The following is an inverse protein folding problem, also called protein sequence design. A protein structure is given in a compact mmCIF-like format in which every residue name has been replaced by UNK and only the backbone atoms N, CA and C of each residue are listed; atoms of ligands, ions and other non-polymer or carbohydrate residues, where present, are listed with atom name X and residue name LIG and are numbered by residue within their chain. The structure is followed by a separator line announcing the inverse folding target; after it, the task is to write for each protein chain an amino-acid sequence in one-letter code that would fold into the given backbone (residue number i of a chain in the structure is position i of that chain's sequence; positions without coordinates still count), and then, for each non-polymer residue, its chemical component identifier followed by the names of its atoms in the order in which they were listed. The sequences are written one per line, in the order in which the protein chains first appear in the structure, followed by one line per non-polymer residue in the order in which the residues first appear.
data_IF_411287774063
#
_entry.id   IF_411287774063
#
_cell.length_a   1.000
_cell.length_b   1.000
_cell.length_c   1.000
_cell.angle_alpha   90.00
_cell.angle_beta   90.00
_cell.angle_gamma   90.00
#
_symmetry.space_group_name_H-M   'P 1'
#
loop_
_entity.id
_entity.type
_entity.pdbx_description
1 polymer ?
#
# COMPACT_ATOMS: atom_id res chain seq x y z
N UNK A 1 -41.08 -0.09 16.59
CA UNK A 1 -42.05 -0.54 15.45
C UNK A 1 -41.81 0.53 14.53
N UNK A 2 -42.09 0.63 13.22
CA UNK A 2 -42.48 1.20 12.09
C UNK A 2 -43.62 1.34 11.82
N UNK A 3 -43.94 2.88 11.44
CA UNK A 3 -45.81 3.25 11.55
C UNK A 3 -45.57 3.95 10.19
N UNK A 4 -46.89 4.12 9.27
CA UNK A 4 -46.97 4.72 8.14
C UNK A 4 -47.89 5.86 8.36
N UNK A 5 -47.25 6.78 7.85
CA UNK A 5 -48.78 8.20 7.67
C UNK A 5 -48.91 8.36 6.50
N UNK A 6 -50.19 8.66 5.70
CA UNK A 6 -50.18 9.40 4.74
C UNK A 6 -50.02 11.08 4.63
N UNK A 7 -49.31 11.90 3.85
CA UNK A 7 -49.09 13.18 3.77
C UNK A 7 -49.46 13.60 2.38
N UNK A 8 -50.63 14.33 2.18
CA UNK A 8 -51.12 14.40 0.53
C UNK A 8 -51.67 13.60 -0.07
N UNK A 9 -50.70 12.90 -1.03
CA UNK A 9 -50.93 12.49 -2.25
C UNK A 9 -49.30 11.27 -1.95
N UNK A 10 -49.27 11.43 -0.85
CA UNK A 10 -47.67 10.22 -0.98
C UNK A 10 -48.23 9.27 0.64
N UNK A 11 -46.94 8.68 0.66
CA UNK A 11 -46.98 8.21 2.30
C UNK A 11 -46.05 8.09 2.81
N UNK A 12 -45.39 8.06 4.10
CA UNK A 12 -44.36 7.87 4.67
C UNK A 12 -44.47 6.95 5.61
N UNK A 13 -43.17 6.61 5.49
CA UNK A 13 -42.86 5.08 6.73
C UNK A 13 -41.79 5.84 7.46
N UNK A 14 -42.25 5.69 9.29
CA UNK A 14 -41.60 6.58 10.22
C UNK A 14 -41.30 5.36 11.22
N UNK A 15 -39.82 5.35 11.14
CA UNK A 15 -39.03 3.79 12.70
C UNK A 15 -38.07 4.98 13.00
N UNK A 16 -38.03 4.40 14.59
CA UNK A 16 -36.51 4.84 15.11
C UNK A 16 -35.17 3.64 14.72
N UNK A 17 -34.08 4.09 14.91
CA UNK A 17 -33.58 3.35 14.67
C UNK A 17 -32.17 4.28 15.95
N UNK A 18 -31.16 3.08 16.52
CA UNK A 18 -30.33 3.74 16.98
C UNK A 18 -28.58 4.29 16.33
N UNK A 19 -28.24 5.62 16.46
CA UNK A 19 -26.88 6.05 15.96
C UNK A 19 -25.78 5.42 16.15
N UNK A 20 -24.70 6.12 15.25
CA UNK A 20 -23.29 5.32 15.71
C UNK A 20 -23.40 6.18 17.27
N UNK A 21 -23.87 6.99 18.07
CA UNK A 21 -23.30 7.53 19.36
C UNK A 21 -24.31 7.17 20.13
N UNK A 22 -25.24 5.94 19.64
CA UNK A 22 -26.00 5.13 20.89
C UNK A 22 -27.06 6.29 21.04
N UNK A 23 -27.53 6.89 20.37
CA UNK A 23 -28.87 8.13 20.27
C UNK A 23 -30.04 7.55 19.28
N UNK A 24 -31.32 7.43 20.06
CA UNK A 24 -32.50 7.08 18.92
C UNK A 24 -32.89 8.36 18.10
N UNK A 25 -33.09 7.69 16.61
CA UNK A 25 -32.93 9.19 16.23
C UNK A 25 -34.55 8.27 15.41
N UNK A 26 -35.31 9.03 14.53
CA UNK A 26 -36.35 9.11 13.79
C UNK A 26 -36.09 8.93 12.02
N UNK A 27 -36.29 8.53 11.44
CA UNK A 27 -36.26 8.42 9.81
C UNK A 27 -37.15 8.45 9.30
N UNK A 28 -37.36 9.32 8.47
CA UNK A 28 -38.88 8.90 7.43
C UNK A 28 -38.57 8.96 6.17
N UNK A 29 -39.13 7.85 5.59
CA UNK A 29 -38.73 7.96 4.28
C UNK A 29 -40.35 7.66 3.49
N UNK A 30 -40.10 8.58 2.20
CA UNK A 30 -41.55 8.84 1.26
C UNK A 30 -41.62 8.22 0.37
N UNK A 31 -42.86 7.84 0.29
CA UNK A 31 -43.49 6.88 -0.84
C UNK A 31 -44.48 7.15 -2.16
N UNK A 32 -44.75 6.72 -2.94
CA UNK A 32 -45.49 7.38 -3.64
C UNK A 32 -46.71 6.27 -4.03
N UNK A 33 -46.73 5.11 -3.26
CA UNK A 33 -48.46 4.41 -3.43
C UNK A 33 -47.82 3.83 -1.83
N UNK A 34 -49.33 3.60 -0.88
CA UNK A 34 -49.58 3.26 -0.16
C UNK A 34 -48.83 1.31 -0.07
N UNK A 35 -48.81 0.48 -1.34
CA UNK A 35 -48.43 -0.64 -1.14
C UNK A 35 -46.63 -0.69 -1.23
N UNK A 36 -45.86 0.06 -1.54
CA UNK A 36 -44.64 0.69 -1.40
C UNK A 36 -44.69 0.77 0.16
N UNK A 37 -44.89 1.91 0.45
CA UNK A 37 -44.73 2.09 2.24
C UNK A 37 -45.05 0.82 3.24
N UNK A 38 -46.21 -0.07 2.23
CA UNK A 38 -46.50 -1.49 3.07
C UNK A 38 -45.64 -2.33 3.36
N UNK A 39 -44.60 -2.56 1.84
CA UNK A 39 -43.42 -3.51 1.83
C UNK A 39 -42.38 -2.94 2.33
N UNK A 40 -42.12 -2.14 2.48
CA UNK A 40 -41.13 -1.05 2.97
C UNK A 40 -40.79 -1.27 4.74
N UNK A 41 -42.27 -1.16 5.27
CA UNK A 41 -42.43 -0.81 6.93
C UNK A 41 -42.40 -2.31 7.11
N UNK A 42 -43.01 -3.54 6.22
CA UNK A 42 -42.63 -5.03 6.84
C UNK A 42 -41.01 -5.40 6.45
N UNK A 43 -40.25 -4.84 5.60
CA UNK A 43 -38.66 -4.86 5.50
C UNK A 43 -37.97 -4.48 6.61
N UNK A 44 -38.46 -3.62 6.82
CA UNK A 44 -38.03 -2.69 8.18
C UNK A 44 -38.17 -3.52 9.30
N UNK A 45 -39.25 -4.09 9.81
CA UNK A 45 -39.56 -4.74 10.85
C UNK A 45 -39.15 -6.23 10.99
N UNK A 46 -39.02 -6.89 9.81
CA UNK A 46 -38.23 -8.38 9.42
C UNK A 46 -36.82 -7.97 9.68
N UNK A 47 -36.52 -7.10 9.53
CA UNK A 47 -34.29 -6.15 9.48
C UNK A 47 -34.25 -6.21 11.06
N UNK A 48 -35.25 -5.63 12.12
CA UNK A 48 -34.99 -5.04 13.19
C UNK A 48 -35.70 -6.15 14.08
N UNK A 49 -36.51 -7.66 13.52
CA UNK A 49 -36.46 -8.52 13.93
C UNK A 49 -35.73 -9.32 13.98
N UNK A 50 -34.83 -9.88 12.77
CA UNK A 50 -34.12 -10.19 12.40
C UNK A 50 -32.63 -10.18 12.81
N UNK A 51 -32.54 -8.91 13.48
CA UNK A 51 -30.56 -8.26 13.84
C UNK A 51 -29.97 -7.19 12.42
N UNK A 52 -30.86 -7.62 11.77
CA UNK A 52 -30.04 -7.19 10.19
C UNK A 52 -30.24 -5.88 9.39
N UNK A 53 -30.86 -4.87 10.59
CA UNK A 53 -31.36 -4.05 10.09
C UNK A 53 -29.58 -2.80 10.05
N UNK A 54 -29.99 -2.21 9.24
CA UNK A 54 -28.58 -1.50 9.38
C UNK A 54 -29.07 0.05 9.31
N UNK A 55 -28.82 1.10 10.03
CA UNK A 55 -28.72 2.43 10.62
C UNK A 55 -28.71 3.21 9.68
N UNK A 56 -29.79 4.30 9.09
CA UNK A 56 -29.10 4.72 7.75
C UNK A 56 -27.93 6.01 8.59
N UNK A 57 -27.01 5.73 7.61
CA UNK A 57 -25.59 6.73 7.80
C UNK A 57 -26.11 7.63 6.34
N UNK A 58 -24.93 8.86 6.63
CA UNK A 58 -25.00 9.97 5.68
C UNK A 58 -23.64 9.65 5.53
N UNK A 59 -22.59 9.13 6.01
CA UNK A 59 -21.39 9.23 6.12
C UNK A 59 -20.95 8.66 4.89
N UNK A 60 -19.42 10.26 4.62
CA UNK A 60 -18.92 9.88 3.19
C UNK A 60 -17.73 9.36 3.00
N UNK A 61 -17.83 8.95 1.50
CA UNK A 61 -16.93 8.14 1.10
C UNK A 61 -15.32 8.39 1.72
N UNK A 62 -15.34 9.63 2.00
CA UNK A 62 -13.66 10.45 2.57
C UNK A 62 -13.72 9.92 3.64
N UNK A 63 -14.93 10.17 4.54
CA UNK A 63 -14.47 10.30 6.13
C UNK A 63 -14.54 9.04 6.30
N UNK A 64 -15.25 7.85 5.79
CA UNK A 64 -15.16 6.66 6.00
C UNK A 64 -13.71 6.15 5.25
N UNK A 65 -12.93 6.34 4.56
CA UNK A 65 -11.95 6.23 4.22
C UNK A 65 -11.06 6.63 5.06
N UNK A 66 -10.68 7.73 5.51
CA UNK A 66 -10.39 7.93 7.15
C UNK A 66 -10.43 7.60 7.53
N UNK A 67 -11.22 7.05 8.28
CA UNK A 67 -11.77 5.87 9.68
C UNK A 67 -11.18 4.83 9.22
N UNK A 68 -11.33 4.28 8.02
CA UNK A 68 -10.53 3.17 7.50
C UNK A 68 -9.12 2.97 7.52
N UNK A 69 -8.20 3.84 6.63
CA UNK A 69 -6.90 4.46 7.03
C UNK A 69 -6.17 4.45 8.66
N UNK A 70 -7.31 5.33 9.60
CA UNK A 70 -6.73 5.24 10.57
C UNK A 70 -6.70 3.59 11.99
N UNK A 71 -8.36 3.81 11.46
CA UNK A 71 -8.44 2.27 12.56
C UNK A 71 -8.05 0.84 12.12
N UNK A 72 -7.73 0.79 10.62
CA UNK A 72 -7.11 -0.53 9.85
C UNK A 72 -5.71 -0.27 9.15
N UNK A 73 -5.79 0.54 8.65
CA UNK A 73 -4.47 0.83 7.70
C UNK A 73 -3.57 1.08 8.65
N UNK A 74 -3.73 1.71 9.64
CA UNK A 74 -2.72 2.28 10.35
C UNK A 74 -1.82 0.65 10.83
N UNK A 75 -2.78 0.07 11.47
CA UNK A 75 -2.66 -1.42 12.08
C UNK A 75 -1.68 -2.56 11.08
N UNK A 76 -1.97 -1.94 10.01
CA UNK A 76 -1.49 -3.35 9.00
C UNK A 76 -0.90 -2.90 8.03
N UNK A 77 -0.83 -1.73 7.62
CA UNK A 77 -0.03 -1.25 6.41
C UNK A 77 1.26 -0.99 6.92
N UNK A 78 3.13 -1.37 6.27
CA UNK A 78 4.03 -0.90 6.08
C UNK A 78 3.79 0.93 5.64
N UNK A 79 5.23 1.33 5.69
CA UNK A 79 5.00 2.90 5.63
C UNK A 79 4.94 2.94 4.01
N UNK A 80 5.73 2.12 3.33
CA UNK A 80 5.27 2.19 1.47
C UNK A 80 4.14 2.00 1.53
N UNK A 81 3.49 1.14 1.75
CA UNK A 81 2.16 0.79 1.73
C UNK A 81 0.93 1.52 2.12
N UNK A 82 1.30 2.87 3.25
CA UNK A 82 0.34 3.43 3.35
C UNK A 82 0.70 4.96 2.47
N UNK A 83 1.86 5.10 2.28
CA UNK A 83 1.99 6.08 0.89
C UNK A 83 1.09 6.20 -0.40
N UNK A 84 1.01 4.45 -0.65
CA UNK A 84 0.49 4.51 -1.94
C UNK A 84 -0.62 4.27 -1.94
N UNK A 85 -1.71 3.99 -0.54
CA UNK A 85 -2.62 3.91 -0.80
C UNK A 85 -3.44 4.80 -0.41
N UNK A 86 -2.62 5.88 0.47
CA UNK A 86 -3.07 7.47 0.27
C UNK A 86 -2.89 8.39 -0.75
N UNK A 87 -1.62 7.97 -1.48
CA UNK A 87 -2.26 8.60 -3.04
C UNK A 87 -3.12 7.50 -4.05
N UNK A 88 -3.30 6.44 -3.98
CA UNK A 88 -4.45 6.32 -4.21
C UNK A 88 -5.92 6.87 -3.94
N UNK A 89 -5.91 7.15 -2.45
CA UNK A 89 -7.07 7.78 -2.18
C UNK A 89 -7.30 9.47 -2.74
N UNK A 90 -6.31 10.11 -2.39
CA UNK A 90 -6.38 11.81 -2.33
C UNK A 90 -6.92 11.93 -3.86
N UNK A 91 -6.15 11.06 -4.56
CA UNK A 91 -5.76 11.42 -6.39
C UNK A 91 -6.77 11.09 -7.04
N UNK A 92 -7.41 9.50 -6.40
CA UNK A 92 -8.34 8.89 -7.84
C UNK A 92 -9.86 8.85 -6.73
N UNK A 93 -9.88 8.76 -5.80
CA UNK A 93 -11.07 8.36 -4.73
C UNK A 93 -11.85 9.43 -4.71
N UNK A 94 -11.42 10.17 -3.87
CA UNK A 94 -11.91 11.27 -2.88
C UNK A 94 -12.72 12.27 -4.18
N UNK A 95 -11.34 12.66 -5.05
CA UNK A 95 -11.72 13.90 -6.13
C UNK A 95 -13.07 13.38 -7.04
N UNK A 96 -13.58 12.07 -6.91
CA UNK A 96 -14.31 11.76 -8.14
C UNK A 96 -15.47 11.27 -7.25
N UNK A 97 -15.63 10.36 -6.03
CA UNK A 97 -16.63 9.64 -5.29
C UNK A 97 -16.73 10.13 -3.85
N UNK A 98 -15.83 11.08 -3.74
CA UNK A 98 -15.64 11.08 -1.79
C UNK A 98 -16.42 11.55 -1.23
N UNK A 99 -17.28 12.73 -2.16
CA UNK A 99 -18.63 12.94 -1.46
C UNK A 99 -19.75 12.72 -1.31
N UNK A 100 -20.21 11.41 -2.23
CA UNK A 100 -21.03 10.33 -2.07
C UNK A 100 -21.08 9.23 -0.87
N UNK A 101 -22.59 9.27 -0.48
CA UNK A 101 -22.88 8.02 0.88
C UNK A 101 -22.17 6.62 0.80
N UNK A 102 -21.69 6.42 1.55
CA UNK A 102 -21.12 5.21 1.63
C UNK A 102 -21.97 3.94 1.30
N UNK A 103 -23.35 4.46 2.03
CA UNK A 103 -25.03 3.77 1.65
C UNK A 103 -25.52 3.57 0.22
N UNK A 104 -25.05 4.73 -0.62
CA UNK A 104 -25.56 5.11 -2.25
C UNK A 104 -24.46 4.29 -3.12
N UNK A 105 -23.57 3.79 -2.58
CA UNK A 105 -22.53 2.80 -3.57
C UNK A 105 -23.22 1.86 -4.12
N UNK A 106 -23.59 1.18 -5.15
CA UNK A 106 -24.15 0.60 -5.74
C UNK A 106 -23.60 0.11 -7.19
N UNK A 107 -23.50 -1.35 -7.32
CA UNK A 107 -22.30 -1.92 -8.24
C UNK A 107 -22.61 -1.16 -9.62
N UNK A 108 -23.42 -0.70 -9.76
CA UNK A 108 -23.69 -0.09 -11.28
C UNK A 108 -22.79 1.38 -11.15
N UNK A 109 -22.88 2.07 -9.68
CA UNK A 109 -21.79 3.38 -9.46
C UNK A 109 -20.80 2.79 -9.89
N UNK A 110 -19.86 1.67 -9.04
CA UNK A 110 -18.60 0.98 -9.36
C UNK A 110 -18.23 0.87 -10.77
N UNK A 111 -19.57 0.28 -11.71
CA UNK A 111 -19.24 0.50 -13.05
C UNK A 111 -18.79 2.09 -13.79
N UNK A 112 -20.01 2.92 -13.25
CA UNK A 112 -19.68 4.25 -13.29
C UNK A 112 -18.17 4.88 -12.80
N UNK A 113 -17.93 4.47 -12.24
CA UNK A 113 -16.80 5.32 -11.54
C UNK A 113 -15.15 4.56 -12.36
N UNK A 114 -15.59 3.26 -13.11
CA UNK A 114 -14.34 2.53 -13.74
C UNK A 114 -14.29 3.16 -15.24
N UNK A 115 -15.54 3.53 -15.47
CA UNK A 115 -15.58 4.31 -16.59
C UNK A 115 -14.75 5.69 -16.65
N UNK A 116 -14.84 6.55 -15.70
CA UNK A 116 -14.45 7.69 -15.07
C UNK A 116 -13.22 7.85 -14.90
N UNK A 117 -12.83 6.41 -14.01
CA UNK A 117 -11.33 6.54 -14.03
C UNK A 117 -10.55 6.63 -15.55
N UNK A 118 -10.90 5.16 -16.53
CA UNK A 118 -10.31 5.43 -17.55
C UNK A 118 -10.38 6.67 -18.70
N UNK A 119 -10.81 8.13 -17.97
CA UNK A 119 -10.97 9.01 -19.14
C UNK A 119 -10.12 9.89 -17.86
N UNK A 120 -9.87 9.79 -16.74
CA UNK A 120 -9.21 10.25 -15.64
C UNK A 120 -7.77 10.48 -16.07
N UNK A 121 -7.39 11.67 -16.22
CA UNK A 121 -5.47 12.09 -16.04
C UNK A 121 -4.75 11.06 -15.62
N UNK A 122 -3.53 11.12 -15.56
CA UNK A 122 -2.88 10.19 -14.79
C UNK A 122 -2.14 11.24 -14.04
N UNK A 123 -2.16 11.26 -12.40
CA UNK A 123 -1.38 12.02 -11.77
C UNK A 123 0.26 12.29 -11.83
N UNK A 124 0.71 13.63 -12.05
CA UNK A 124 2.01 13.56 -12.21
C UNK A 124 2.49 14.10 -10.93
N UNK A 125 3.68 13.37 -10.10
CA UNK A 125 4.48 14.67 -9.12
C UNK A 125 5.77 15.46 -9.22
N UNK A 126 5.95 16.07 -8.84
CA UNK A 126 7.02 16.72 -9.05
C UNK A 126 8.67 16.62 -9.69
N UNK A 127 8.95 15.23 -9.03
CA UNK A 127 9.93 14.47 -9.65
C UNK A 127 9.35 13.45 -10.40
N UNK A 128 8.46 12.98 -10.53
CA UNK A 128 7.92 11.97 -11.38
C UNK A 128 7.12 12.49 -12.74
N UNK A 129 7.25 12.27 -14.18
CA UNK A 129 6.04 12.67 -15.14
C UNK A 129 5.36 11.23 -15.23
N UNK A 130 4.07 11.47 -15.19
CA UNK A 130 3.39 10.32 -15.64
C UNK A 130 3.30 9.86 -17.00
N UNK A 131 3.55 8.35 -17.38
CA UNK A 131 4.01 7.59 -18.35
C UNK A 131 2.88 7.29 -18.66
N UNK A 132 1.79 7.43 -18.65
CA UNK A 132 0.29 7.43 -19.43
C UNK A 132 -0.10 8.66 -19.55
N UNK A 133 -1.06 8.76 -20.21
CA UNK A 133 -2.28 9.94 -20.38
C UNK A 133 -3.21 10.23 -19.44
N UNK A 134 -3.93 9.04 -19.76
CA UNK A 134 -4.98 8.31 -18.43
C UNK A 134 -4.48 7.72 -17.65
N UNK A 135 -5.00 7.38 -16.46
CA UNK A 135 -5.20 5.97 -15.32
C UNK A 135 -4.98 4.67 -16.01
N UNK A 136 -3.85 3.91 -15.12
CA UNK A 136 -3.38 2.50 -16.67
C UNK A 136 -4.33 1.82 -15.69
N UNK A 137 -4.79 0.51 -16.35
CA UNK A 137 -5.57 -0.49 -16.45
C UNK A 137 -5.12 -1.34 -14.68
N UNK A 138 -3.75 -1.13 -14.63
CA UNK A 138 -3.07 -1.36 -13.36
C UNK A 138 -3.20 -0.75 -12.13
N UNK A 139 -3.52 0.63 -12.61
CA UNK A 139 -3.92 1.75 -11.37
C UNK A 139 -5.27 1.20 -11.25
N UNK A 140 -6.03 1.37 -12.14
CA UNK A 140 -7.74 1.04 -11.85
C UNK A 140 -7.97 -0.37 -11.35
N UNK A 141 -7.03 -1.64 -11.10
CA UNK A 141 -7.01 -2.59 -10.66
C UNK A 141 -6.65 -2.66 -9.13
N UNK A 142 -5.91 -1.80 -8.82
CA UNK A 142 -4.64 -1.32 -7.41
C UNK A 142 -5.93 -0.61 -6.95
N UNK A 143 -6.84 0.60 -7.67
CA UNK A 143 -7.56 1.61 -6.59
C UNK A 143 -9.25 0.62 -6.13
N UNK A 144 -9.57 -0.28 -7.19
CA UNK A 144 -10.93 -1.09 -7.36
C UNK A 144 -10.28 -2.50 -5.91
N UNK A 145 -9.03 -2.45 -5.82
CA UNK A 145 -8.83 -3.75 -4.95
C UNK A 145 -8.72 -3.24 -3.19
N UNK A 146 -8.24 -1.72 -3.51
CA UNK A 146 -8.29 -1.22 -2.40
C UNK A 146 -9.52 -0.72 -1.57
N UNK A 147 -10.93 -0.13 -2.65
CA UNK A 147 -11.88 -0.29 -2.47
C UNK A 147 -12.97 -1.50 -2.04
N UNK A 148 -12.35 -2.53 -2.45
CA UNK A 148 -12.88 -3.93 -2.19
C UNK A 148 -12.57 -4.71 -1.01
N UNK A 149 -11.73 -3.64 -0.55
CA UNK A 149 -11.10 -4.53 1.11
C UNK A 149 -11.58 -3.52 2.21
N UNK A 150 -11.65 -1.88 1.64
CA UNK A 150 -12.38 -1.19 2.53
C UNK A 150 -13.79 -1.18 2.91
N UNK A 151 -14.33 -1.52 1.61
CA UNK A 151 -16.12 -1.94 1.53
C UNK A 151 -16.07 -3.15 2.28
N UNK A 152 -14.85 -4.21 2.08
CA UNK A 152 -15.24 -5.27 3.39
C UNK A 152 -15.04 -5.28 4.49
N UNK A 153 -14.32 -3.43 5.05
CA UNK A 153 -14.79 -3.67 6.13
C UNK A 153 -15.55 -2.83 6.70
N UNK A 154 -16.40 -1.91 5.99
CA UNK A 154 -17.41 -1.21 5.87
C UNK A 154 -18.28 -2.20 6.46
N UNK A 155 -18.97 -3.24 5.75
CA UNK A 155 -19.97 -4.42 6.42
C UNK A 155 -19.52 -5.34 7.31
N UNK A 156 -18.12 -5.44 7.66
CA UNK A 156 -17.82 -5.92 9.27
C UNK A 156 -18.22 -4.84 10.35
N UNK A 157 -18.07 -3.47 9.86
CA UNK A 157 -18.24 -2.62 10.83
C UNK A 157 -20.30 -2.03 10.40
N UNK A 158 -20.88 -2.99 10.47
CA UNK A 158 -22.02 -2.84 9.98
C UNK A 158 -22.66 -1.80 9.11
N UNK A 159 -22.18 -0.93 8.41
CA UNK A 159 -22.26 0.52 7.74
C UNK A 159 -23.30 0.20 6.38
N UNK A 160 -22.82 -1.14 5.80
CA UNK A 160 -23.69 -1.67 4.69
C UNK A 160 -23.61 -3.12 4.72
N UNK A 161 -24.64 -3.60 4.10
CA UNK A 161 -25.66 -5.10 4.57
C UNK A 161 -23.99 -5.87 3.02
N UNK A 162 -23.75 -5.62 2.15
CA UNK A 162 -22.90 -6.23 0.76
C UNK A 162 -22.39 -5.25 0.75
N UNK A 163 -20.94 -5.75 -0.12
CA UNK A 163 -19.34 -5.12 -0.63
C UNK A 163 -20.42 -4.95 -1.86
N UNK A 164 -20.11 -3.62 -2.76
CA UNK A 164 -20.73 -3.84 -3.97
C UNK A 164 -19.42 -3.49 -5.05
N UNK A 165 -18.12 -3.87 -4.24
CA UNK A 165 -16.73 -3.98 -4.98
C UNK A 165 -16.64 -5.28 -5.54
N UNK A 166 -17.47 -6.70 -4.97
CA UNK A 166 -16.90 -7.90 -4.92
C UNK A 166 -17.12 -8.41 -6.55
N UNK A 167 -17.84 -8.28 -7.00
CA UNK A 167 -18.16 -8.64 -8.42
C UNK A 167 -17.89 -7.80 -9.67
N UNK A 168 -16.91 -7.06 -9.44
CA UNK A 168 -16.68 -5.88 -10.37
C UNK A 168 -15.52 -6.18 -11.29
N UNK A 169 -16.62 -6.26 -12.88
CA UNK A 169 -15.34 -6.90 -13.89
C UNK A 169 -14.33 -5.55 -14.16
N UNK A 170 -13.25 -5.86 -13.56
CA UNK A 170 -12.09 -5.45 -14.48
C UNK A 170 -11.52 -4.75 -15.90
N UNK A 171 -11.07 -3.67 -16.49
CA UNK A 171 -10.44 -3.70 -17.70
C UNK A 171 -9.28 -4.69 -17.57
N UNK A 172 -9.36 -5.07 -18.90
CA UNK A 172 -8.21 -6.44 -18.97
C UNK A 172 -6.52 -5.46 -19.15
N UNK A 173 -5.93 -5.91 -18.08
CA UNK A 173 -4.50 -5.54 -18.44
C UNK A 173 -3.42 -6.11 -19.00
N UNK A 174 -2.98 -5.04 -20.42
CA UNK A 174 -1.49 -6.13 -20.81
C UNK A 174 -0.63 -5.62 -19.99
N UNK A 175 0.34 -7.18 -19.74
CA UNK A 175 1.27 -6.98 -18.91
C UNK A 175 2.35 -7.38 -20.30
N UNK A 176 3.35 -5.63 -20.59
CA UNK A 176 4.57 -5.88 -21.31
C UNK A 176 5.44 -7.37 -20.62
N UNK A 177 5.85 -7.92 -21.16
CA UNK A 177 6.72 -8.84 -21.04
C UNK A 177 8.03 -8.25 -21.03
N UNK A 178 9.04 -7.75 -20.06
CA UNK A 178 10.24 -7.44 -19.68
C UNK A 178 10.79 -9.19 -20.09
N UNK A 179 12.24 -7.70 -20.85
CA UNK A 179 13.34 -8.65 -21.02
C UNK A 179 14.04 -9.04 -20.14
N UNK A 180 14.60 -10.18 -19.75
CA UNK A 180 14.72 -10.95 -18.95
C UNK A 180 16.40 -11.38 -19.95
N UNK A 181 17.70 -10.67 -19.10
CA UNK A 181 19.15 -10.38 -19.10
C UNK A 181 19.64 -11.92 -19.50
N UNK A 182 20.07 -12.60 -20.28
CA UNK A 182 20.81 -13.95 -20.21
C UNK A 182 22.21 -13.41 -19.76
N UNK A 183 22.80 -14.77 -19.73
CA UNK A 183 24.46 -14.70 -18.92
C UNK A 183 25.21 -13.53 -20.06
N UNK A 184 24.73 -13.53 -21.36
CA UNK A 184 26.25 -12.95 -21.89
C UNK A 184 25.92 -11.41 -21.60
N UNK A 185 24.44 -10.81 -21.74
CA UNK A 185 24.71 -9.63 -21.30
C UNK A 185 24.54 -9.24 -19.99
N UNK A 186 24.21 -9.61 -18.44
CA UNK A 186 25.22 -10.27 -17.77
C UNK A 186 26.37 -9.47 -17.60
N UNK A 187 27.47 -10.42 -18.56
CA UNK A 187 28.69 -10.46 -18.44
C UNK A 187 29.65 -9.02 -18.71
N UNK A 188 28.44 -8.77 -19.93
CA UNK A 188 28.81 -7.66 -20.88
C UNK A 188 28.64 -6.16 -19.98
N UNK A 189 28.03 -6.57 -19.17
CA UNK A 189 27.46 -5.45 -18.24
C UNK A 189 28.11 -5.09 -16.82
N UNK A 190 28.68 -6.25 -16.54
CA UNK A 190 29.95 -6.44 -15.27
C UNK A 190 31.19 -5.60 -16.32
N UNK A 191 31.67 -6.77 -17.16
CA UNK A 191 32.73 -6.22 -17.72
C UNK A 191 32.96 -4.89 -18.51
N UNK A 192 32.03 -3.85 -18.32
CA UNK A 192 31.82 -2.42 -18.63
C UNK A 192 31.75 -1.86 -17.22
N UNK A 193 31.45 -2.51 -16.38
CA UNK A 193 30.95 -1.51 -14.85
C UNK A 193 32.05 -0.97 -14.43
N UNK A 194 32.32 0.47 -14.73
CA UNK A 194 33.08 1.27 -14.08
C UNK A 194 32.88 1.39 -12.32
N UNK A 195 31.83 1.40 -12.02
CA UNK A 195 31.71 1.88 -10.58
C UNK A 195 31.70 0.54 -9.64
N UNK A 196 32.26 0.40 -8.79
CA UNK A 196 32.57 -0.21 -8.10
C UNK A 196 31.22 -0.92 -7.11
N UNK A 197 30.84 0.71 -6.51
CA UNK A 197 29.50 0.22 -5.88
C UNK A 197 28.26 -0.73 -6.65
N UNK A 198 28.25 -0.10 -7.93
CA UNK A 198 27.31 -0.46 -9.03
C UNK A 198 27.60 -2.32 -8.97
N UNK A 199 28.98 -2.55 -9.34
CA UNK A 199 29.74 -3.82 -9.74
C UNK A 199 29.17 -5.00 -8.17
N UNK A 200 29.74 -4.38 -7.37
CA UNK A 200 29.09 -5.15 -6.06
C UNK A 200 27.62 -5.23 -6.12
N UNK A 201 26.76 -4.47 -5.77
CA UNK A 201 25.62 -4.74 -6.28
C UNK A 201 24.99 -5.78 -7.61
N UNK A 202 25.41 -5.26 -8.78
CA UNK A 202 25.19 -6.58 -9.62
C UNK A 202 25.38 -7.74 -9.61
N UNK A 203 26.48 -8.11 -8.79
CA UNK A 203 27.16 -9.43 -8.33
C UNK A 203 26.04 -10.08 -7.38
N UNK A 204 26.02 -9.03 -6.27
CA UNK A 204 24.76 -9.66 -5.07
C UNK A 204 23.58 -9.87 -5.85
N UNK A 205 22.80 -9.11 -7.15
CA UNK A 205 21.79 -8.94 -7.33
C UNK A 205 21.34 -10.26 -8.31
N UNK A 206 22.45 -10.92 -9.06
CA UNK A 206 22.71 -11.70 -10.25
C UNK A 206 22.91 -12.75 -9.75
N UNK A 207 23.85 -13.20 -8.44
CA UNK A 207 24.47 -14.44 -8.03
C UNK A 207 23.54 -15.06 -6.71
N UNK A 208 22.98 -14.09 -6.42
CA UNK A 208 22.16 -14.50 -4.77
C UNK A 208 21.21 -13.93 -5.14
N UNK A 209 20.28 -13.48 -5.88
CA UNK A 209 19.27 -12.93 -6.26
C UNK A 209 18.47 -12.42 -5.30
N UNK A 210 18.90 -11.40 -4.69
CA UNK A 210 18.90 -10.04 -3.40
C UNK A 210 17.78 -9.32 -4.37
N UNK A 211 16.79 -8.18 -3.27
CA UNK A 211 15.80 -7.51 -3.76
C UNK A 211 17.09 -6.06 -3.81
N UNK A 212 16.81 -5.29 -4.46
CA UNK A 212 17.50 -4.21 -4.10
C UNK A 212 17.59 -3.54 -2.83
N UNK A 213 16.35 -3.64 -1.90
CA UNK A 213 16.43 -2.86 -0.91
C UNK A 213 17.26 -4.15 0.38
N UNK A 214 17.26 -5.03 0.19
CA UNK A 214 18.28 -6.12 0.48
C UNK A 214 19.39 -5.81 0.37
N UNK A 215 19.86 -5.19 -0.67
CA UNK A 215 21.43 -5.05 -1.16
C UNK A 215 22.03 -3.85 -0.43
N UNK A 216 20.94 -2.74 -0.57
CA UNK A 216 21.43 -1.76 -0.17
C UNK A 216 21.22 -1.33 1.36
N UNK A 217 20.57 -2.40 2.13
CA UNK A 217 20.26 -2.44 3.59
C UNK A 217 21.38 -3.64 3.93
N UNK A 218 21.75 -4.11 3.12
CA UNK A 218 23.07 -4.83 3.63
C UNK A 218 24.46 -4.19 4.64
N UNK A 219 24.35 -4.60 5.84
CA UNK A 219 25.51 -4.14 6.62
C UNK A 219 26.75 -5.48 6.62
N UNK A 220 27.84 -5.09 7.22
CA UNK A 220 29.22 -5.81 7.30
C UNK A 220 29.16 -6.73 8.27
N UNK A 221 28.22 -6.59 9.52
CA UNK A 221 27.74 -7.69 10.82
C UNK A 221 27.28 -8.81 9.97
N UNK A 222 26.31 -8.62 9.23
CA UNK A 222 25.67 -9.51 8.26
C UNK A 222 26.68 -10.38 7.16
N UNK A 223 27.52 -10.22 6.72
CA UNK A 223 28.57 -10.66 5.87
C UNK A 223 29.83 -11.53 6.45
N UNK A 224 29.59 -12.70 6.31
CA UNK A 224 30.55 -13.73 7.03
C UNK A 224 31.86 -14.52 5.49
N UNK A 225 32.60 -13.72 5.58
CA UNK A 225 33.48 -13.89 4.30
C UNK A 225 35.02 -14.02 4.93
N UNK A 226 35.17 -14.39 6.21
CA UNK A 226 36.88 -14.94 6.54
C UNK A 226 37.67 -16.04 5.75
N UNK A 227 38.44 -15.64 5.78
CA UNK A 227 39.78 -16.54 4.74
C UNK A 227 39.08 -18.13 4.73
N UNK A 228 39.01 -18.88 6.62
CA UNK A 228 38.54 -19.93 6.68
C UNK A 228 37.05 -20.22 6.61
N UNK A 229 36.34 -19.28 6.13
CA UNK A 229 34.74 -19.19 5.64
C UNK A 229 34.96 -19.25 3.81
N UNK A 230 35.36 -18.70 3.54
CA UNK A 230 35.92 -18.68 1.54
C UNK A 230 36.42 -20.10 1.76
N UNK A 231 37.42 -20.55 2.45
CA UNK A 231 38.03 -21.77 2.04
C UNK A 231 37.30 -22.84 2.18
N UNK A 232 36.50 -22.96 2.86
CA UNK A 232 35.55 -24.13 3.53
C UNK A 232 34.37 -23.81 2.95
N UNK A 233 33.86 -23.17 1.66
CA UNK A 233 32.53 -22.99 0.99
C UNK A 233 31.38 -22.79 1.93
N UNK A 234 31.67 -21.88 3.39
CA UNK A 234 30.92 -20.97 4.03
C UNK A 234 30.52 -20.10 4.05
N UNK A 235 30.79 -19.35 2.76
CA UNK A 235 30.94 -18.12 3.20
C UNK A 235 29.01 -17.42 2.58
N UNK A 236 29.17 -16.65 3.43
CA UNK A 236 27.18 -15.98 3.13
C UNK A 236 27.28 -14.88 3.68
N UNK A 237 25.80 -14.01 3.25
CA UNK A 237 24.87 -13.19 3.93
C UNK A 237 23.72 -13.41 4.78
N UNK A 238 23.45 -12.64 5.63
CA UNK A 238 22.43 -12.76 6.49
C UNK A 238 21.61 -11.55 6.12
N UNK A 239 20.59 -11.69 5.35
CA UNK A 239 19.36 -11.16 5.28
C UNK A 239 18.73 -10.77 6.48
N UNK A 240 18.27 -9.54 7.16
CA UNK A 240 17.61 -9.23 7.88
C UNK A 240 17.28 -8.27 7.80
N UNK A 241 17.27 -7.32 6.83
CA UNK A 241 17.04 -5.80 6.60
C UNK A 241 16.68 -5.32 5.64
N UNK A 242 16.04 -4.33 5.13
CA UNK A 242 15.90 -4.10 3.68
C UNK A 242 16.10 -2.36 3.54
N UNK A 243 16.47 -1.42 3.14
CA UNK A 243 16.64 -0.28 3.00
C UNK A 243 15.88 0.59 1.92
N UNK A 244 14.69 1.33 2.31
CA UNK A 244 13.58 1.72 1.55
C UNK A 244 13.24 3.62 1.54
N UNK A 245 12.55 3.97 1.07
CA UNK A 245 12.26 5.27 1.01
C UNK A 245 10.55 5.38 1.58
N UNK A 246 10.77 6.25 2.27
CA UNK A 246 9.04 6.37 3.31
C UNK A 246 8.79 7.98 3.46
N UNK A 247 7.39 8.51 2.95
CA UNK A 247 7.15 9.97 3.78
C UNK A 247 7.26 9.92 5.01
N UNK A 248 7.85 11.62 5.49
CA UNK A 248 8.06 11.74 6.79
C UNK A 248 6.49 11.39 7.56
N UNK A 249 5.12 11.69 6.77
CA UNK A 249 4.20 11.33 7.04
C UNK A 249 3.74 10.33 7.67
N UNK A 250 4.48 9.12 6.73
CA UNK A 250 4.25 7.79 7.05
C UNK A 250 4.79 7.22 8.14
N UNK A 251 6.06 7.73 8.52
CA UNK A 251 6.97 7.24 9.53
C UNK A 251 6.32 7.93 10.77
N UNK A 252 5.72 9.31 10.83
CA UNK A 252 5.13 9.67 12.05
C UNK A 252 3.42 9.59 11.94
N UNK A 253 3.05 8.65 11.60
CA UNK A 253 2.14 8.10 11.37
C UNK A 253 1.58 6.59 12.08
N UNK A 254 2.68 6.11 11.41
CA UNK A 254 2.85 4.64 11.78
C UNK A 254 3.44 3.93 12.91
N UNK A 255 4.26 5.29 13.49
CA UNK A 255 5.36 5.34 14.99
C UNK A 255 6.73 4.62 13.84
N UNK A 256 7.91 4.62 14.41
CA UNK A 256 9.41 3.90 14.18
C UNK A 256 8.82 2.27 14.39
N UNK A 257 7.83 1.19 14.43
CA UNK A 257 8.23 0.42 14.40
C UNK A 257 8.65 -0.77 13.22
N UNK A 258 9.25 -1.54 13.54
CA UNK A 258 10.14 -2.09 12.76
C UNK A 258 11.29 -1.20 11.43
N UNK A 259 11.71 0.01 12.08
CA UNK A 259 12.72 0.76 11.57
C UNK A 259 13.91 0.39 12.55
N UNK A 260 15.40 0.23 12.49
CA UNK A 260 16.35 0.26 12.60
C UNK A 260 17.40 1.51 12.73
N UNK A 261 16.97 2.24 11.82
CA UNK A 261 17.67 3.76 11.46
C UNK A 261 16.95 4.65 10.47
N UNK A 262 16.76 5.87 10.87
CA UNK A 262 17.00 7.23 9.89
C UNK A 262 17.52 7.86 9.18
N UNK A 263 17.55 7.61 7.92
CA UNK A 263 19.06 8.83 7.48
C UNK A 263 18.68 9.82 7.33
N UNK A 264 20.04 11.01 7.76
CA UNK A 264 19.69 12.31 7.79
C UNK A 264 19.67 12.56 5.99
N UNK A 265 18.95 13.62 5.90
CA UNK A 265 18.56 13.68 4.36
C UNK A 265 20.01 14.19 3.98
N UNK A 266 21.00 14.20 2.75
CA UNK A 266 21.52 15.47 2.22
C UNK A 266 20.86 16.54 2.08
N UNK A 267 19.58 16.30 1.02
CA UNK A 267 18.99 17.98 1.03
C UNK A 267 18.21 18.18 1.96
N UNK A 268 18.23 19.60 2.18
CA UNK A 268 16.97 20.14 3.23
C UNK A 268 15.84 20.37 2.30
N UNK A 269 14.54 20.10 3.43
CA UNK A 269 13.25 20.24 3.19
C UNK A 269 12.40 18.62 2.33
N UNK A 270 13.03 18.14 1.62
CA UNK A 270 13.00 16.76 1.81
C UNK A 270 11.25 16.14 2.55
N UNK A 271 10.22 15.55 1.53
CA UNK A 271 9.65 15.31 2.49
C UNK A 271 9.29 13.66 2.72
N UNK A 272 10.59 12.83 1.96
CA UNK A 272 10.89 11.73 2.53
C UNK A 272 12.10 11.51 3.15
N UNK A 273 12.37 9.97 3.46
CA UNK A 273 13.84 9.72 4.57
C UNK A 273 13.70 8.37 4.14
N UNK A 274 15.11 7.77 3.96
CA UNK A 274 15.80 6.95 3.64
C UNK A 274 15.60 6.41 5.18
N UNK A 275 15.06 4.95 4.82
CA UNK A 275 15.04 3.91 6.47
C UNK A 275 15.59 2.94 6.27
N UNK A 276 16.27 2.10 7.27
CA UNK A 276 16.66 0.82 7.10
C UNK A 276 15.75 0.24 8.15
N UNK A 277 15.18 -0.92 7.92
CA UNK A 277 14.00 -1.14 8.56
C UNK A 277 14.07 -2.79 8.23
N UNK A 278 13.54 -3.67 9.36
CA UNK A 278 13.05 -5.06 8.96
C UNK A 278 12.53 -5.26 7.75
N UNK A 279 12.67 -6.34 7.07
CA UNK A 279 12.06 -7.11 6.19
C UNK A 279 10.33 -7.45 6.18
N UNK A 280 9.26 -7.54 4.99
CA UNK A 280 8.09 -7.02 4.95
C UNK A 280 7.58 -8.29 5.65
N UNK A 281 8.62 -9.69 5.99
CA UNK A 281 7.69 -11.32 5.51
C UNK A 281 8.99 -11.78 6.70
N UNK A 282 8.43 -12.40 7.74
CA UNK A 282 9.82 -13.18 8.31
C UNK A 282 10.75 -14.32 7.22
N UNK A 283 9.74 -14.95 6.52
CA UNK A 283 10.46 -15.54 5.37
C UNK A 283 11.45 -14.97 4.62
N UNK A 284 11.66 -13.50 4.45
CA UNK A 284 12.57 -12.42 3.70
C UNK A 284 13.89 -12.59 4.76
N UNK A 285 13.94 -13.07 5.90
CA UNK A 285 15.01 -12.92 6.40
C UNK A 285 15.40 -14.27 6.49
N UNK A 286 16.79 -14.21 5.85
CA UNK A 286 17.27 -15.53 5.56
C UNK A 286 18.92 -15.69 5.17
N UNK A 287 19.59 -17.12 5.88
CA UNK A 287 20.95 -16.90 5.07
C UNK A 287 20.91 -17.08 3.47
N UNK A 288 21.75 -16.36 3.05
CA UNK A 288 22.23 -16.68 1.28
C UNK A 288 23.91 -16.92 1.38
N UNK A 289 24.38 -17.94 0.74
CA UNK A 289 25.36 -18.41 0.63
C UNK A 289 26.23 -18.21 -0.44
N UNK A 290 27.13 -17.40 -0.02
CA UNK A 290 28.32 -16.59 -1.08
C UNK A 290 29.03 -17.90 -1.99
N UNK A 291 28.89 -17.53 -3.65
CA UNK A 291 30.18 -17.59 -4.37
C UNK A 291 31.34 -17.30 -4.10
N UNK A 292 32.47 -17.84 -3.74
CA UNK A 292 33.83 -17.77 -3.96
C UNK A 292 34.23 -16.41 -4.46
N UNK A 293 34.19 -16.38 -5.45
CA UNK A 293 34.26 -14.99 -6.51
C UNK A 293 33.77 -14.16 -5.87
N UNK A 294 32.23 -14.11 -5.23
CA UNK A 294 31.62 -13.22 -4.81
C UNK A 294 32.59 -12.98 -3.28
N UNK A 295 32.09 -13.45 -2.58
CA UNK A 295 33.00 -13.38 -1.30
C UNK A 295 34.39 -12.70 -1.37
N UNK A 296 35.43 -13.08 -2.11
CA UNK A 296 36.44 -11.97 -2.60
C UNK A 296 36.16 -10.73 -3.17
N UNK A 297 35.22 -10.46 -4.43
CA UNK A 297 34.76 -9.58 -4.53
C UNK A 297 34.92 -8.69 -3.40
N UNK A 298 33.64 -9.09 -2.45
CA UNK A 298 33.11 -8.04 -1.36
C UNK A 298 34.70 -8.09 -0.39
N UNK A 299 35.50 -9.08 -0.11
CA UNK A 299 36.79 -8.74 0.27
C UNK A 299 37.17 -7.14 0.10
N UNK A 300 37.58 -7.45 -1.07
CA UNK A 300 38.14 -6.36 -1.43
C UNK A 300 37.43 -5.11 -1.32
N UNK A 301 36.03 -5.28 -2.15
CA UNK A 301 35.21 -3.87 -1.50
C UNK A 301 35.28 -3.22 0.06
N UNK A 302 35.41 -3.92 0.58
CA UNK A 302 35.47 -3.68 2.22
C UNK A 302 36.40 -3.28 2.64
N UNK A 303 37.91 -3.51 1.48
CA UNK A 303 39.42 -2.58 1.36
C UNK A 303 39.29 -1.41 0.97
N UNK A 304 38.33 -1.65 -0.18
CA UNK A 304 38.49 -0.16 -0.66
C UNK A 304 37.53 1.07 0.36
N UNK A 305 36.85 0.56 1.01
CA UNK A 305 36.01 0.91 1.86
C UNK A 305 36.26 1.71 2.99
N UNK A 306 37.59 0.40 3.57
CA UNK A 306 38.15 1.48 4.85
C UNK A 306 39.45 2.08 4.09
N UNK A 307 39.76 2.28 3.22
CA UNK A 307 40.61 3.10 2.45
C UNK A 307 40.05 4.32 2.81
N UNK A 308 38.87 4.56 2.06
CA UNK A 308 37.86 5.87 1.81
C UNK A 308 37.26 6.28 3.72
N UNK A 309 36.95 5.67 4.35
CA UNK A 309 36.92 5.53 5.61
C UNK A 309 38.15 6.57 6.39
N UNK A 310 39.34 5.95 6.01
CA UNK A 310 40.74 6.59 6.63
C UNK A 310 41.15 7.86 6.10
N UNK A 311 40.50 7.79 4.83
CA UNK A 311 40.69 9.15 4.02
C UNK A 311 39.94 10.55 4.36
N UNK A 312 39.00 10.33 4.53
CA UNK A 312 37.74 10.96 5.27
C UNK A 312 37.75 11.36 6.71
N UNK A 313 37.85 10.12 7.58
CA UNK A 313 38.09 10.43 8.63
C UNK A 313 36.90 10.98 9.40
N UNK A 314 36.53 11.81 9.96
CA UNK A 314 35.56 12.34 11.20
C UNK A 314 34.37 12.73 10.06
N UNK A 315 35.02 13.08 8.47
CA UNK A 315 33.43 13.47 7.60
C UNK A 315 33.48 12.16 6.86
N UNK A 316 33.09 11.07 7.20
CA UNK A 316 32.99 9.88 6.51
C UNK A 316 31.75 9.41 7.63
N UNK A 317 30.54 9.11 7.48
CA UNK A 317 29.77 9.25 7.70
C UNK A 317 29.22 7.57 8.04
N UNK A 318 29.75 6.82 8.91
CA UNK A 318 29.60 5.26 8.70
C UNK A 318 28.41 4.60 9.04
N UNK A 319 27.71 4.06 8.12
CA UNK A 319 26.53 3.34 9.02
C UNK A 319 26.83 1.35 8.95
N UNK A 320 27.78 1.32 8.73
CA UNK A 320 28.11 0.18 8.89
C UNK A 320 27.32 -0.62 7.57
N UNK A 321 27.02 0.31 6.49
CA UNK A 321 26.54 -0.69 5.07
C UNK A 321 27.82 -1.28 4.10
N UNK A 322 26.94 -1.81 3.27
CA UNK A 322 28.03 -2.98 2.05
C UNK A 322 27.77 -2.01 1.11
#
# INVERSE_FOLDING_TARGET
MASIIKRKKNYSVIYNYVDENGETKQKWETWGTHKEALKRKAEIENQQHTGTFLPPSNQKISDFLYDFVSLYGEKKWGVSMYDSQNSLINNYINPIIGDMEVQAVTPRVVDGYIQTLQKTASVSTKTRKATTTYVSNQTIEKIIKLLRCAFKQAVRWEIIGRNPFDNVVLPKTEYKKRDIWDAEMIRTALDKCIDSKLYVAMNLSFACSLRMGEILGLTWDNVHISEDEIAADNAYVYIDKELTRASKRAIETLGEKDIYHIFTPLLPNTSTRIILKKPKTDSSIRKVWLPKTLAYILCEWKKAQDEIRNFLGDEYQDYNLV
#
